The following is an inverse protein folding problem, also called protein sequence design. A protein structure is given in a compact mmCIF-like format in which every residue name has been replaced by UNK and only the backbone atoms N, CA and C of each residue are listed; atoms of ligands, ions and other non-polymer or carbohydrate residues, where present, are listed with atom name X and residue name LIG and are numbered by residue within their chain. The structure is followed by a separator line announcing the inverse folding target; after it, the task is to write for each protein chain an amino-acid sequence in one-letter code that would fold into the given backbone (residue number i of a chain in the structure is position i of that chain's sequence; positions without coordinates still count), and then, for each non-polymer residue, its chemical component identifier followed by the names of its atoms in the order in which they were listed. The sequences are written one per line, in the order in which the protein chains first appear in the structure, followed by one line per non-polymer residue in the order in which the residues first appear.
data_IF_654666816286
#
_entry.id   IF_654666816286
#
_cell.length_a   1.000
_cell.length_b   1.000
_cell.length_c   1.000
_cell.angle_alpha   90.00
_cell.angle_beta   90.00
_cell.angle_gamma   90.00
#
_symmetry.space_group_name_H-M   'P 1'
#
loop_
_entity.id
_entity.type
_entity.pdbx_description
1 polymer ?
#
# COMPACT_ATOMS: atom_id res chain seq x y z
N UNK A 1 15.66 0.55 -3.95
CA UNK A 1 16.39 1.10 -2.93
C UNK A 1 14.74 0.49 -2.29
N UNK A 2 13.70 1.46 -2.69
CA UNK A 2 11.90 1.46 -1.85
C UNK A 2 11.31 -0.51 -2.38
N UNK A 3 11.88 -0.79 -3.70
CA UNK A 3 11.21 -1.91 -3.82
C UNK A 3 11.83 -3.02 -3.00
N UNK A 4 13.37 -2.87 -2.89
CA UNK A 4 13.94 -4.05 -1.77
C UNK A 4 13.35 -3.67 -0.90
N UNK A 5 13.04 -2.84 0.07
CA UNK A 5 11.93 -2.59 1.24
C UNK A 5 11.02 -3.35 1.44
N UNK A 6 10.13 -2.93 0.68
CA UNK A 6 8.77 -3.55 -0.06
C UNK A 6 8.98 -4.80 0.32
N UNK A 7 10.02 -5.90 -0.43
CA UNK A 7 10.06 -7.43 -0.57
C UNK A 7 10.56 -7.70 0.83
N UNK A 8 11.36 -6.66 1.63
CA UNK A 8 11.88 -6.95 2.70
C UNK A 8 10.85 -7.63 3.98
N UNK A 9 9.75 -6.73 3.51
CA UNK A 9 8.34 -6.90 4.76
C UNK A 9 7.05 -7.49 3.85
N UNK A 10 7.69 -8.22 3.32
CA UNK A 10 6.90 -9.17 2.87
C UNK A 10 6.27 -10.36 3.60
N UNK A 11 5.51 -11.04 4.44
CA UNK A 11 5.15 -11.53 5.22
C UNK A 11 5.25 -11.56 6.60
N UNK A 12 5.85 -9.85 7.29
CA UNK A 12 5.74 -9.37 8.05
C UNK A 12 4.66 -9.72 9.01
N UNK A 13 4.72 -9.51 10.19
CA UNK A 13 3.62 -9.36 11.38
C UNK A 13 2.89 -8.33 10.92
N UNK A 14 1.41 -8.11 10.89
CA UNK A 14 0.42 -7.26 10.71
C UNK A 14 0.84 -6.29 11.99
N UNK A 15 1.01 -6.61 13.46
CA UNK A 15 0.88 -6.01 14.55
C UNK A 15 2.84 -4.85 14.23
N UNK A 16 3.69 -5.86 13.76
CA UNK A 16 4.83 -4.39 13.15
C UNK A 16 4.68 -3.68 11.95
N UNK A 17 4.30 -4.24 10.84
CA UNK A 17 3.15 -3.05 9.74
C UNK A 17 1.83 -3.89 9.03
N UNK A 18 1.27 -2.31 9.69
CA UNK A 18 -0.07 -1.73 9.73
C UNK A 18 -0.02 -1.02 8.27
N UNK A 19 -1.27 -0.77 7.52
CA UNK A 19 -1.27 -0.40 6.32
C UNK A 19 -0.94 0.82 5.90
N UNK A 20 -0.72 1.87 6.90
CA UNK A 20 0.04 3.04 6.10
C UNK A 20 1.53 2.74 6.75
N UNK A 21 1.70 1.85 7.97
CA UNK A 21 3.41 1.39 8.00
C UNK A 21 3.79 1.08 6.90
N UNK A 22 3.35 -0.22 6.20
CA UNK A 22 3.95 -0.65 4.94
C UNK A 22 4.68 0.53 4.23
N UNK A 23 3.67 1.89 3.40
CA UNK A 23 3.62 2.71 2.57
C UNK A 23 4.66 3.82 2.95
N UNK A 24 4.61 4.17 4.35
CA UNK A 24 5.35 4.57 4.86
C UNK A 24 7.02 4.14 4.99
N UNK A 25 7.25 2.88 4.94
CA UNK A 25 8.66 2.26 5.39
C UNK A 25 8.87 2.23 3.84
N UNK A 26 7.95 1.58 2.88
CA UNK A 26 8.67 1.45 1.36
C UNK A 26 9.34 2.93 0.96
N UNK A 27 8.47 4.14 0.71
CA UNK A 27 8.63 5.55 0.74
C UNK A 27 10.05 5.92 1.48
N UNK A 28 10.05 5.74 2.70
CA UNK A 28 10.84 6.57 3.94
C UNK A 28 12.00 5.67 4.26
N UNK A 29 11.89 4.40 4.26
CA UNK A 29 12.62 3.34 4.83
C UNK A 29 12.60 3.29 6.38
N UNK A 30 11.27 4.16 7.13
CA UNK A 30 11.36 4.40 8.44
C UNK A 30 9.49 4.49 8.19
N UNK A 31 8.50 3.48 9.15
CA UNK A 31 7.48 3.44 9.28
C UNK A 31 6.79 4.27 10.20
N UNK A 32 7.47 4.68 10.74
CA UNK A 32 6.76 5.76 11.82
C UNK A 32 7.28 7.61 11.08
N UNK A 33 7.65 7.30 9.46
CA UNK A 33 7.80 8.66 8.72
C UNK A 33 6.77 8.75 7.68
N UNK A 34 6.08 9.58 7.49
CA UNK A 34 4.71 9.69 6.74
C UNK A 34 3.19 9.85 7.38
N UNK A 35 2.31 9.14 6.90
CA UNK A 35 0.95 10.09 7.30
C UNK A 35 0.18 8.74 7.53
N UNK A 36 -1.30 8.72 8.01
CA UNK A 36 -2.35 7.52 7.96
C UNK A 36 -2.70 7.08 7.01
N UNK A 37 -3.38 6.08 6.75
CA UNK A 37 -4.14 6.14 5.01
C UNK A 37 -4.69 6.97 4.39
N UNK A 38 -5.53 7.67 4.92
CA UNK A 38 -5.91 9.14 4.61
C UNK A 38 -5.45 10.01 4.17
N UNK A 39 -4.00 10.09 4.53
CA UNK A 39 -3.59 11.23 3.86
C UNK A 39 -2.60 10.88 2.54
N UNK A 40 -2.76 9.52 2.34
CA UNK A 40 -2.43 9.06 0.81
C UNK A 40 -3.45 9.57 0.03
N UNK A 41 -4.94 9.99 0.07
CA UNK A 41 -5.79 10.17 -0.68
C UNK A 41 -5.31 11.57 -1.54
N UNK A 42 -4.75 12.47 -0.85
CA UNK A 42 -3.99 13.86 -1.44
C UNK A 42 -2.58 13.74 -1.88
N UNK A 43 -2.28 12.07 -1.67
CA UNK A 43 -0.66 11.40 -2.46
C UNK A 43 -0.59 11.69 -4.01
N UNK A 44 0.26 13.32 -4.18
CA UNK A 44 0.32 13.63 -5.93
C UNK A 44 -0.55 13.40 -6.60
N UNK A 45 -1.01 13.50 -7.41
CA UNK A 45 -1.64 13.03 -8.56
C UNK A 45 -2.65 11.73 -8.75
N UNK A 46 -4.24 11.76 -9.12
CA UNK A 46 -4.53 10.45 -9.72
C UNK A 46 -4.35 9.64 -11.03
N UNK A 47 -3.64 8.18 -10.76
CA UNK A 47 -3.76 7.78 -11.99
C UNK A 47 -4.50 6.26 -12.27
N UNK A 48 -4.69 5.95 -13.34
CA UNK A 48 -5.66 4.84 -13.63
C UNK A 48 -5.08 3.67 -13.76
N UNK A 49 -3.41 3.77 -14.21
CA UNK A 49 -2.34 2.88 -14.63
C UNK A 49 -1.68 2.98 -13.35
N UNK A 50 -1.68 1.37 -12.85
CA UNK A 50 -0.35 1.33 -11.19
C UNK A 50 0.75 0.78 -12.06
N UNK A 51 1.83 1.54 -11.63
CA UNK A 51 2.99 1.33 -11.62
C UNK A 51 3.77 0.93 -9.86
N UNK A 52 4.85 0.38 -10.57
CA UNK A 52 5.89 0.32 -9.25
C UNK A 52 5.82 1.85 -8.50
N UNK A 53 5.35 1.59 -6.78
CA UNK A 53 5.28 2.69 -6.05
C UNK A 53 4.58 3.83 -5.87
N UNK A 54 3.61 3.58 -6.79
CA UNK A 54 1.96 4.17 -6.91
C UNK A 54 1.20 3.58 -5.01
N UNK A 55 0.36 4.51 -5.03
CA UNK A 55 -0.09 4.46 -3.42
C UNK A 55 -1.71 3.71 -3.94
N UNK A 56 -2.06 2.84 -3.42
CA UNK A 56 -3.69 2.48 -3.83
C UNK A 56 -4.17 2.97 -2.28
N UNK A 57 -5.06 3.49 -2.45
CA UNK A 57 -5.48 3.52 -1.16
C UNK A 57 -7.99 4.05 -0.85
N UNK A 58 -8.22 3.20 -0.01
CA UNK A 58 -9.45 3.29 0.27
C UNK A 58 -10.24 4.39 -0.27
N UNK A 59 -10.78 4.92 -0.45
CA UNK A 59 -11.98 5.68 -0.97
C UNK A 59 -12.17 6.51 0.49
N UNK A 60 -12.17 5.96 1.60
CA UNK A 60 -12.58 6.19 2.74
C UNK A 60 -11.39 6.56 3.47
N UNK A 61 -10.41 6.54 3.09
CA UNK A 61 -8.99 6.62 3.62
C UNK A 61 -9.04 5.36 4.79
N UNK A 62 -9.45 4.76 5.10
CA UNK A 62 -9.55 3.72 6.45
C UNK A 62 -7.90 2.71 5.88
N UNK A 63 -7.98 2.31 4.48
CA UNK A 63 -6.50 1.54 3.91
C UNK A 63 -5.70 1.96 3.39
N UNK A 64 -4.68 1.02 3.06
CA UNK A 64 -3.92 1.71 2.00
C UNK A 64 -2.92 0.40 1.82
N UNK A 65 -2.20 0.20 0.53
CA UNK A 65 -1.47 -0.39 -0.47
C UNK A 65 -0.42 -0.18 -1.01
N UNK A 66 0.83 -0.21 -1.41
CA UNK A 66 1.23 0.36 -2.20
C UNK A 66 2.24 -0.91 -3.97
N UNK A 67 1.87 -0.26 -4.91
CA UNK A 67 2.36 -1.21 -6.16
C UNK A 67 3.73 -1.24 -5.92
N UNK A 68 4.02 -2.78 -5.94
CA UNK A 68 5.87 -3.23 -6.57
C UNK A 68 5.99 -3.32 -7.76
N UNK A 69 5.22 -3.43 -8.81
CA UNK A 69 4.76 -3.31 -10.16
C UNK A 69 3.67 -2.93 -10.49
N UNK A 70 3.21 -3.25 -11.90
CA UNK A 70 2.21 -2.71 -12.70
C UNK A 70 1.04 -3.67 -12.22
N UNK A 71 1.55 -4.35 -12.63
CA UNK A 71 0.62 -5.84 -11.55
C UNK A 71 0.18 -6.41 -10.34
N UNK A 72 1.30 -5.63 -9.48
CA UNK A 72 1.12 -6.15 -8.23
C UNK A 72 1.32 -5.01 -7.28
N UNK A 73 0.43 -5.48 -5.95
CA UNK A 73 0.96 -4.30 -4.75
C UNK A 73 0.85 -5.34 -3.02
N UNK A 74 1.69 -4.64 -2.47
CA UNK A 74 1.08 -5.02 -1.16
C UNK A 74 0.74 -4.28 -0.07
N UNK A 75 -0.09 -5.44 0.83
CA UNK A 75 -0.66 -3.73 1.87
C UNK A 75 -0.76 -5.28 3.33
N UNK A 76 -1.07 -4.73 4.56
CA UNK A 76 -1.13 -5.63 5.44
C UNK A 76 -2.75 -5.71 5.49
N UNK A 77 -2.36 -7.05 5.61
CA UNK A 77 -3.66 -8.04 5.54
C UNK A 77 -4.53 -8.20 7.62
N UNK A 78 -5.42 -7.78 7.33
CA UNK A 78 -6.43 -8.09 8.60
C UNK A 78 -6.48 -9.91 8.61
N UNK A 79 -7.09 -10.36 7.72
CA UNK A 79 -7.37 -11.39 7.46
C UNK A 79 -6.22 -12.87 7.59
N UNK A 80 -4.76 -12.37 6.96
CA UNK A 80 -3.55 -13.63 6.87
C UNK A 80 -2.61 -12.46 8.04
N UNK A 81 -3.05 -11.35 9.11
CA UNK A 81 -2.54 -10.69 9.86
C UNK A 81 -1.06 -10.53 9.54
N UNK A 82 -0.87 -10.47 8.45
CA UNK A 82 0.80 -9.92 8.02
C UNK A 82 0.90 -9.27 6.77
N UNK A 83 1.49 -8.37 6.54
CA UNK A 83 2.11 -7.98 4.84
C UNK A 83 1.88 -9.09 4.16
N UNK A 84 1.39 -8.81 2.66
CA UNK A 84 0.71 -9.73 1.77
C UNK A 84 0.92 -9.25 0.25
N UNK A 85 1.49 -9.64 -0.78
CA UNK A 85 1.58 -9.88 -2.25
C UNK A 85 0.81 -10.25 -2.72
N UNK A 86 -0.24 -9.16 -3.24
CA UNK A 86 -1.67 -9.48 -4.03
C UNK A 86 -1.47 -8.87 -5.35
N UNK A 87 -2.24 -9.91 -6.67
CA UNK A 87 -2.24 -9.26 -7.95
C UNK A 87 -3.24 -8.00 -7.94
N UNK A 88 -2.98 -7.15 -8.93
CA UNK A 88 -4.00 -6.07 -9.53
C UNK A 88 -5.29 -6.68 -9.46
N UNK A 89 -5.66 -7.96 -9.54
CA UNK A 89 -7.34 -8.65 -9.80
C UNK A 89 -7.74 -8.31 -8.66
N UNK A 90 -7.44 -8.54 -7.58
CA UNK A 90 -7.58 -8.33 -6.11
C UNK A 90 -7.85 -7.18 -5.39
N UNK A 91 -7.61 -5.95 -6.23
CA UNK A 91 -7.96 -4.57 -5.50
C UNK A 91 -9.42 -4.63 -5.05
N UNK A 92 -10.62 -5.29 -5.98
CA UNK A 92 -12.42 -4.81 -5.69
C UNK A 92 -12.43 -6.14 -3.99
N UNK A 93 -11.37 -6.66 -3.96
CA UNK A 93 -11.64 -7.29 -2.59
C UNK A 93 -10.92 -7.10 -1.28
N UNK A 94 -9.80 -5.76 -1.56
CA UNK A 94 -9.15 -5.41 -0.75
C UNK A 94 -9.54 -4.12 -0.21
N UNK A 95 -10.17 -3.23 -1.60
CA UNK A 95 -10.58 -2.40 -1.50
C UNK A 95 -12.53 -2.28 -1.63
N UNK A 96 -13.42 -2.79 -1.13
CA UNK A 96 -14.39 -3.52 -1.80
C UNK A 96 -15.44 -2.02 -2.10
N UNK A 97 -14.69 -0.93 -1.13
CA UNK A 97 -15.87 0.60 -0.96
C UNK A 97 -15.04 1.30 -2.39
N UNK A 98 -14.19 0.57 -2.91
CA UNK A 98 -13.64 1.16 -4.23
C UNK A 98 -12.08 1.99 -3.89
N UNK A 99 -11.22 2.83 -4.66
CA UNK A 99 -10.01 3.08 -4.43
C UNK A 99 -9.53 4.54 -5.42
N UNK A 100 -8.19 4.35 -4.97
CA UNK A 100 -7.95 5.52 -5.90
C UNK A 100 -6.25 4.99 -5.60
N UNK A 101 -5.83 4.98 -6.99
CA UNK A 101 -4.08 4.93 -7.30
C UNK A 101 -3.64 6.45 -7.76
N UNK A 102 -2.66 6.45 -6.42
CA UNK A 102 -2.15 8.15 -6.49
C UNK A 102 -0.75 7.91 -6.39
N UNK A 103 -0.06 8.82 -7.45
CA UNK A 103 1.63 8.90 -8.06
C UNK A 103 2.06 10.15 -7.78
N UNK A 104 3.36 10.24 -7.02
CA UNK A 104 4.22 11.65 -6.75
C UNK A 104 5.17 11.53 -7.70
#
# INVERSE_FOLDING_TARGET
MALQRANDIIGKSRDEYQCNHVVNYVLNGDKTKGGLARNYLNYGQVVLTPQALDVVVDKDGVHCGIFIDSGNFIHSSTRRHQVIKVGLEQLDKVFPDGYTIRRK
#
